data_IF_471653666642
#
_entry.id   IF_471653666642
#
_cell.length_a   1.000
_cell.length_b   1.000
_cell.length_c   1.000
_cell.angle_alpha   90.00
_cell.angle_beta   90.00
_cell.angle_gamma   90.00
#
_symmetry.space_group_name_H-M   'P 1'
#
loop_
_entity.id
_entity.type
_entity.pdbx_description
1 polymer ?
#
# COMPACT_ATOMS: atom_id res chain seq x y z
N UNK A 1 16.83 51.59 -36.47
CA UNK A 1 16.96 52.51 -37.44
C UNK A 1 15.80 52.03 -38.20
N UNK A 2 14.56 52.56 -39.10
CA UNK A 2 13.45 52.30 -39.37
C UNK A 2 13.68 51.63 -40.96
N UNK A 3 13.46 50.73 -41.45
CA UNK A 3 13.66 50.31 -42.72
C UNK A 3 13.02 50.93 -43.48
N UNK A 4 12.36 51.68 -43.87
CA UNK A 4 11.66 52.91 -44.82
C UNK A 4 12.61 53.83 -45.15
N UNK A 5 13.91 54.25 -43.61
CA UNK A 5 14.88 55.48 -43.97
C UNK A 5 15.60 54.77 -44.93
N UNK A 6 16.09 53.82 -44.52
CA UNK A 6 16.89 53.00 -45.49
C UNK A 6 16.58 52.82 -47.37
N UNK A 7 15.16 52.74 -47.15
CA UNK A 7 15.07 52.40 -48.89
C UNK A 7 14.39 54.04 -49.19
N UNK A 8 14.34 55.17 -48.88
CA UNK A 8 14.47 56.26 -49.38
C UNK A 8 15.56 56.56 -49.91
N UNK A 9 16.95 56.65 -48.71
CA UNK A 9 18.15 57.30 -49.37
C UNK A 9 18.63 56.08 -50.68
N UNK A 10 18.26 54.87 -50.37
CA UNK A 10 18.56 53.79 -51.51
C UNK A 10 18.09 54.87 -53.32
N UNK A 11 16.75 55.29 -52.78
CA UNK A 11 16.17 55.57 -53.87
C UNK A 11 17.02 57.08 -54.37
N UNK A 12 17.02 57.87 -53.30
CA UNK A 12 17.93 59.22 -53.39
C UNK A 12 19.03 59.10 -54.16
N UNK A 13 20.17 58.28 -53.63
CA UNK A 13 21.34 58.12 -53.83
C UNK A 13 21.00 56.83 -55.57
N UNK A 14 20.05 56.48 -56.56
CA UNK A 14 20.00 55.70 -57.48
C UNK A 14 19.59 57.11 -58.09
N UNK A 15 18.82 58.14 -58.15
CA UNK A 15 18.28 59.60 -58.93
C UNK A 15 19.15 60.18 -59.18
N UNK A 16 20.13 60.26 -57.87
CA UNK A 16 21.16 61.38 -58.10
C UNK A 16 22.39 60.60 -58.94
N UNK A 17 22.97 59.02 -59.20
CA UNK A 17 23.74 59.11 -59.82
C UNK A 17 23.42 58.87 -61.86
N UNK A 18 22.12 58.95 -61.72
CA UNK A 18 21.21 58.95 -63.09
C UNK A 18 21.02 60.12 -63.42
N UNK A 19 21.32 60.99 -63.05
CA UNK A 19 21.05 62.76 -63.06
C UNK A 19 22.95 62.93 -63.37
N UNK A 20 23.44 62.48 -62.92
CA UNK A 20 24.86 62.71 -63.16
C UNK A 20 25.51 62.23 -64.39
N UNK A 21 25.22 60.77 -64.67
CA UNK A 21 25.41 60.19 -65.73
C UNK A 21 24.40 61.25 -67.05
N UNK A 22 23.49 61.09 -67.03
CA UNK A 22 22.62 61.90 -68.19
C UNK A 22 23.05 63.45 -68.37
N UNK A 23 23.65 64.23 -67.45
CA UNK A 23 24.57 65.07 -67.38
C UNK A 23 26.18 64.95 -67.91
N UNK A 24 26.54 63.94 -68.09
CA UNK A 24 28.08 63.49 -68.71
C UNK A 24 27.77 63.45 -70.32
N UNK A 25 26.62 62.46 -70.21
CA UNK A 25 26.15 62.63 -71.65
C UNK A 25 25.46 63.80 -72.25
N UNK A 26 25.29 64.53 -72.15
CA UNK A 26 24.83 65.89 -72.25
C UNK A 26 25.67 66.83 -72.49
N UNK A 27 26.26 66.75 -71.80
CA UNK A 27 27.80 67.80 -72.22
C UNK A 27 28.92 66.89 -73.24
N UNK A 28 28.75 65.98 -73.29
CA UNK A 28 29.63 65.21 -74.51
C UNK A 28 28.87 65.19 -76.00
N UNK A 29 27.55 65.42 -76.33
CA UNK A 29 27.09 65.92 -76.88
C UNK A 29 27.43 67.16 -77.59
N UNK A 30 27.35 68.37 -76.18
CA UNK A 30 27.29 69.68 -76.85
C UNK A 30 28.90 69.98 -77.03
N UNK A 31 29.58 69.55 -76.82
CA UNK A 31 31.29 69.08 -76.90
C UNK A 31 31.43 68.70 -77.90
N UNK A 32 31.23 67.56 -78.57
CA UNK A 32 32.12 66.35 -79.66
C UNK A 32 30.74 66.79 -80.72
N UNK A 33 30.26 66.98 -80.95
CA UNK A 33 28.95 67.28 -81.85
C UNK A 33 29.19 68.38 -82.50
N UNK A 34 30.18 69.68 -82.24
CA UNK A 34 30.80 71.10 -83.48
C UNK A 34 31.85 70.13 -83.81
N UNK A 35 32.88 69.25 -82.88
CA UNK A 35 34.28 68.97 -83.43
C UNK A 35 33.47 68.00 -84.63
N UNK A 36 32.61 67.35 -84.71
CA UNK A 36 32.44 65.99 -85.58
C UNK A 36 31.63 66.72 -87.20
N UNK A 37 31.09 67.80 -86.65
CA UNK A 37 30.27 68.54 -87.82
C UNK A 37 31.19 69.28 -88.39
N UNK A 38 32.54 69.20 -87.87
CA UNK A 38 33.59 70.20 -88.75
C UNK A 38 34.43 69.26 -89.37
N UNK A 39 34.55 68.02 -89.22
CA UNK A 39 35.06 66.73 -90.11
C UNK A 39 33.95 66.29 -91.12
N UNK A 40 32.51 66.36 -90.80
CA UNK A 40 31.81 65.24 -91.59
C UNK A 40 31.12 66.09 -92.82
N UNK A 41 30.96 65.68 -94.40
CA UNK A 41 30.24 66.17 -95.06
C UNK A 41 29.22 66.86 -94.72
N UNK A 42 29.19 68.39 -95.76
CA UNK A 42 27.77 68.62 -94.66
C UNK A 42 26.60 67.71 -95.21
N UNK A 43 26.20 66.95 -96.04
CA UNK A 43 25.03 66.10 -95.96
C UNK A 43 24.75 65.18 -95.39
N UNK A 44 25.44 64.97 -94.46
CA UNK A 44 25.80 63.78 -93.47
C UNK A 44 26.06 64.81 -91.85
N UNK A 45 25.94 66.16 -91.90
CA UNK A 45 26.34 66.87 -90.35
C UNK A 45 25.10 66.33 -89.59
N UNK A 46 23.44 65.96 -90.03
CA UNK A 46 22.98 65.61 -89.17
C UNK A 46 22.92 64.55 -88.26
N UNK A 47 24.03 63.62 -88.58
CA UNK A 47 24.42 62.60 -87.83
C UNK A 47 25.49 62.43 -86.82
N UNK A 48 26.10 63.84 -86.65
CA UNK A 48 27.24 63.91 -85.24
C UNK A 48 26.95 63.86 -84.30
N UNK A 49 25.60 64.62 -83.87
CA UNK A 49 25.49 64.00 -82.63
C UNK A 49 25.22 62.33 -82.12
N UNK A 50 24.72 61.47 -83.51
CA UNK A 50 24.33 60.19 -82.83
C UNK A 50 26.29 59.24 -82.49
N UNK A 51 26.83 59.93 -82.92
CA UNK A 51 27.88 58.82 -82.21
C UNK A 51 28.97 59.06 -80.58
N UNK A 52 28.98 60.51 -80.64
CA UNK A 52 28.66 60.87 -78.88
C UNK A 52 27.68 59.89 -78.13
N UNK A 53 26.46 60.06 -78.30
CA UNK A 53 25.13 59.70 -77.70
C UNK A 53 26.20 57.99 -77.71
N UNK A 54 26.43 57.36 -78.73
CA UNK A 54 26.50 55.41 -78.91
C UNK A 54 27.91 55.61 -77.92
N UNK A 55 29.16 55.90 -78.03
CA UNK A 55 29.99 56.28 -77.33
C UNK A 55 29.98 56.34 -75.94
N UNK A 56 28.47 57.32 -75.20
CA UNK A 56 28.34 57.58 -73.65
C UNK A 56 27.50 56.11 -73.79
N UNK A 57 26.62 55.55 -74.20
CA UNK A 57 25.81 54.65 -74.01
C UNK A 57 26.89 53.31 -73.98
N UNK A 58 27.99 52.97 -74.66
CA UNK A 58 28.30 52.35 -74.45
C UNK A 58 29.68 51.94 -72.96
N UNK A 59 29.99 53.49 -72.66
CA UNK A 59 30.15 53.46 -71.08
C UNK A 59 29.64 53.51 -70.39
N UNK A 60 28.29 53.42 -70.41
CA UNK A 60 27.41 53.04 -69.35
C UNK A 60 27.15 51.70 -68.99
N UNK A 61 26.74 51.14 -70.24
CA UNK A 61 26.55 49.62 -70.48
C UNK A 61 27.75 48.88 -69.96
N UNK A 62 29.43 49.24 -70.00
CA UNK A 62 30.07 48.89 -69.57
C UNK A 62 30.44 48.83 -67.93
N UNK A 63 30.07 49.94 -67.90
CA UNK A 63 30.13 50.18 -66.10
C UNK A 63 29.16 49.36 -65.52
N UNK A 64 27.57 49.44 -66.26
CA UNK A 64 26.62 48.53 -65.63
C UNK A 64 26.74 46.78 -65.54
N UNK A 65 27.32 46.69 -66.75
CA UNK A 65 27.65 45.49 -67.21
C UNK A 65 28.70 44.64 -65.64
N UNK A 66 29.45 45.48 -65.08
CA UNK A 66 30.42 45.13 -64.14
C UNK A 66 29.71 45.46 -62.60
N UNK A 67 28.74 46.12 -62.54
CA UNK A 67 27.63 46.26 -61.36
C UNK A 67 26.54 44.52 -61.23
N UNK A 68 26.50 44.12 -62.32
CA UNK A 68 25.75 43.04 -62.75
C UNK A 68 26.59 41.55 -62.49
N UNK A 69 27.71 41.65 -63.03
CA UNK A 69 29.10 40.56 -63.34
C UNK A 69 29.47 40.28 -61.30
N UNK A 70 29.58 41.87 -60.87
CA UNK A 70 29.42 41.59 -59.61
C UNK A 70 28.72 40.96 -58.43
N UNK A 71 27.30 41.35 -59.03
CA UNK A 71 26.12 40.61 -58.06
C UNK A 71 25.69 39.34 -58.17
N UNK A 72 26.35 38.57 -59.30
CA UNK A 72 26.48 37.30 -59.62
C UNK A 72 27.68 36.39 -59.48
N UNK A 73 28.54 37.00 -58.29
CA UNK A 73 29.25 36.26 -57.87
C UNK A 73 30.71 35.93 -59.02
N UNK A 74 30.79 36.23 -60.04
CA UNK A 74 31.64 36.36 -61.18
C UNK A 74 33.04 37.26 -60.73
N UNK A 75 33.82 36.68 -60.81
CA UNK A 75 34.97 37.74 -61.30
C UNK A 75 35.08 37.84 -62.68
N UNK A 76 34.45 39.10 -62.96
CA UNK A 76 35.21 39.81 -64.63
C UNK A 76 36.59 39.21 -65.15
N UNK A 77 37.48 39.01 -63.98
CA UNK A 77 38.67 38.85 -64.19
C UNK A 77 38.98 40.56 -64.60
N UNK A 78 40.75 40.84 -65.28
CA UNK A 78 41.25 42.14 -65.83
C UNK A 78 40.27 42.26 -66.98
N UNK A 79 39.38 42.33 -67.99
CA UNK A 79 39.25 42.36 -68.80
C UNK A 79 38.31 43.80 -69.00
N UNK A 80 37.31 43.58 -67.88
CA UNK A 80 36.79 44.96 -68.02
C UNK A 80 37.56 46.19 -67.01
N UNK A 81 38.12 46.03 -66.63
CA UNK A 81 39.34 47.26 -66.51
C UNK A 81 39.60 47.41 -66.96
N UNK A 82 39.98 46.92 -68.31
CA UNK A 82 41.17 47.10 -69.64
C UNK A 82 40.07 47.73 -70.52
N UNK A 83 38.86 47.32 -70.78
CA UNK A 83 37.66 48.04 -71.59
C UNK A 83 37.53 49.31 -71.02
N UNK A 84 37.73 49.38 -69.75
CA UNK A 84 37.04 50.68 -68.89
C UNK A 84 38.08 51.79 -69.30
N UNK A 85 39.65 51.31 -68.80
CA UNK A 85 40.39 52.31 -69.43
C UNK A 85 40.64 52.74 -70.81
N UNK A 86 40.22 51.62 -71.59
CA UNK A 86 40.96 52.08 -73.21
C UNK A 86 39.79 53.02 -73.49
N UNK A 87 38.33 52.79 -73.10
CA UNK A 87 37.38 53.24 -73.71
C UNK A 87 37.21 54.81 -73.20
N UNK A 88 37.74 54.98 -71.38
CA UNK A 88 37.95 55.89 -71.06
C UNK A 88 38.91 56.97 -71.53
N UNK A 89 39.96 56.48 -71.59
CA UNK A 89 41.58 57.60 -72.57
C UNK A 89 40.75 57.53 -74.08
N UNK A 90 40.20 56.74 -74.80
CA UNK A 90 39.54 56.92 -76.16
C UNK A 90 38.78 58.45 -76.46
N UNK A 91 37.47 58.21 -74.90
CA UNK A 91 36.78 59.09 -74.52
C UNK A 91 37.83 60.80 -74.16
N UNK A 92 38.47 60.78 -73.28
CA UNK A 92 39.48 61.67 -73.30
C UNK A 92 40.31 62.01 -74.46
N UNK A 93 40.64 61.70 -75.36
CA UNK A 93 41.50 61.80 -76.73
C UNK A 93 40.17 62.40 -77.73
N UNK A 94 39.08 62.50 -77.43
CA UNK A 94 38.13 62.99 -78.25
C UNK A 94 37.77 64.47 -78.26
N UNK A 95 37.30 64.06 -76.26
CA UNK A 95 37.44 65.67 -75.74
C UNK A 95 38.14 66.62 -75.81
N UNK A 96 39.48 66.03 -76.02
CA UNK A 96 40.71 67.32 -75.65
C UNK A 96 41.24 67.55 -77.45
N UNK A 97 40.85 66.86 -78.51
CA UNK A 97 41.11 66.69 -79.89
C UNK A 97 41.65 67.56 -80.45
N UNK A 98 40.08 68.53 -80.39
CA UNK A 98 39.95 69.81 -80.99
C UNK A 98 40.75 71.12 -80.19
N UNK A 99 41.09 71.13 -78.80
CA UNK A 99 41.55 72.19 -78.45
C UNK A 99 43.68 71.57 -78.49
N UNK A 100 44.03 70.06 -78.82
CA UNK A 100 44.94 69.69 -78.93
C UNK A 100 45.75 69.99 -80.37
N UNK A 101 44.84 70.03 -80.96
CA UNK A 101 45.04 70.32 -82.51
C UNK A 101 45.44 71.67 -82.89
N UNK A 102 44.38 72.90 -81.83
CA UNK A 102 44.60 74.72 -82.02
C UNK A 102 45.69 74.75 -81.20
N UNK A 103 46.44 73.81 -80.11
CA UNK A 103 47.82 74.36 -79.40
C UNK A 103 47.15 75.00 -78.38
N UNK A 104 45.53 74.71 -77.65
CA UNK A 104 44.88 75.59 -76.86
C UNK A 104 45.08 74.83 -75.65
N UNK A 105 46.36 74.91 -75.03
CA UNK A 105 46.48 74.55 -73.39
C UNK A 105 45.64 74.62 -72.41
N UNK A 106 44.38 75.52 -72.48
CA UNK A 106 43.62 76.34 -71.56
C UNK A 106 42.39 75.10 -71.86
N UNK A 107 42.32 75.35 -72.72
CA UNK A 107 41.13 73.78 -73.58
C UNK A 107 41.08 72.58 -73.18
N UNK A 108 42.81 72.03 -73.58
CA UNK A 108 42.74 70.71 -73.11
C UNK A 108 42.47 70.44 -71.97
N UNK A 109 43.14 71.50 -70.96
CA UNK A 109 42.96 71.75 -69.69
C UNK A 109 41.45 71.49 -68.79
N UNK A 110 40.45 72.49 -69.51
CA UNK A 110 38.65 71.99 -68.96
C UNK A 110 38.54 71.04 -69.74
N UNK A 111 38.85 70.52 -71.18
CA UNK A 111 38.08 69.45 -71.17
C UNK A 111 38.43 68.22 -70.68
N UNK A 112 39.92 68.02 -70.25
CA UNK A 112 39.99 66.89 -69.43
C UNK A 112 39.37 66.73 -68.24
N UNK A 113 39.16 67.33 -67.32
CA UNK A 113 38.51 67.44 -65.98
C UNK A 113 37.32 66.84 -65.74
N UNK A 114 36.13 66.71 -66.52
CA UNK A 114 35.06 65.94 -66.76
C UNK A 114 35.48 64.25 -67.23
N UNK A 115 36.19 64.24 -68.20
CA UNK A 115 36.47 62.78 -68.37
C UNK A 115 37.32 62.12 -67.47
N UNK A 116 38.32 62.37 -66.68
CA UNK A 116 39.51 62.69 -65.69
C UNK A 116 38.70 62.28 -63.97
N UNK A 117 37.63 63.14 -63.81
CA UNK A 117 36.49 62.60 -63.18
C UNK A 117 35.92 61.58 -63.12
N UNK A 118 35.42 61.22 -64.49
CA UNK A 118 34.57 59.87 -64.25
C UNK A 118 35.43 58.56 -64.42
N UNK A 119 37.02 58.71 -65.23
CA UNK A 119 37.75 57.22 -64.99
C UNK A 119 37.75 57.05 -63.11
N UNK A 120 38.41 58.66 -62.19
CA UNK A 120 38.66 58.06 -61.23
C UNK A 120 37.41 57.85 -59.58
N UNK A 121 36.46 58.21 -60.38
CA UNK A 121 35.09 58.50 -59.51
C UNK A 121 34.47 56.67 -60.22
N UNK A 122 35.01 56.30 -60.99
CA UNK A 122 34.38 54.91 -61.35
C UNK A 122 35.53 53.42 -60.57
N UNK A 123 36.14 54.35 -60.44
CA UNK A 123 37.24 52.90 -60.19
C UNK A 123 37.24 53.31 -58.63
N UNK A 124 36.84 54.45 -58.25
CA UNK A 124 36.63 54.54 -56.38
C UNK A 124 35.77 53.76 -56.22
N UNK A 125 34.62 53.87 -57.20
CA UNK A 125 33.24 53.47 -56.80
C UNK A 125 33.51 51.94 -56.85
N UNK A 126 34.53 51.29 -57.71
CA UNK A 126 34.51 50.01 -57.43
C UNK A 126 35.32 49.62 -55.95
N UNK A 127 35.87 50.07 -55.78
CA UNK A 127 37.06 49.94 -54.38
C UNK A 127 36.16 50.48 -53.89
N UNK A 128 34.84 51.04 -53.16
CA UNK A 128 33.87 51.35 -51.89
C UNK A 128 33.31 50.44 -52.27
N UNK A 129 32.50 49.44 -53.76
CA UNK A 129 31.57 48.49 -53.82
C UNK A 129 31.98 47.47 -52.88
N UNK A 130 33.15 46.65 -53.20
CA UNK A 130 33.77 45.86 -52.92
C UNK A 130 34.38 45.44 -51.33
N UNK A 131 34.63 46.70 -50.65
CA UNK A 131 34.38 46.97 -49.41
C UNK A 131 33.64 46.76 -48.66
N UNK A 132 32.34 47.59 -49.17
CA UNK A 132 30.93 47.60 -48.71
C UNK A 132 30.63 45.65 -48.79
N UNK A 133 30.80 45.13 -49.69
CA UNK A 133 30.25 43.94 -50.25
C UNK A 133 30.95 42.62 -48.78
N UNK A 134 31.73 42.80 -48.52
CA UNK A 134 32.91 42.19 -47.74
C UNK A 134 32.32 42.64 -46.42
N UNK A 135 32.53 43.62 -46.01
CA UNK A 135 31.74 44.41 -44.56
C UNK A 135 30.36 43.25 -44.66
N UNK A 136 29.30 43.71 -45.59
CA UNK A 136 27.94 42.93 -45.46
C UNK A 136 28.23 41.12 -45.01
N UNK A 137 28.68 40.57 -46.02
CA UNK A 137 29.70 39.07 -46.01
C UNK A 137 29.77 39.16 -44.57
N UNK A 138 30.97 40.28 -44.01
CA UNK A 138 31.46 39.61 -42.26
C UNK A 138 30.53 39.41 -41.85
N UNK A 139 29.29 40.06 -41.69
CA UNK A 139 28.06 40.71 -40.97
C UNK A 139 27.61 39.87 -40.94
N UNK A 140 27.10 39.42 -42.00
CA UNK A 140 26.02 38.03 -41.95
C UNK A 140 26.83 37.03 -41.77
N UNK A 141 28.02 36.58 -41.96
CA UNK A 141 28.70 35.52 -41.31
C UNK A 141 28.59 35.47 -39.99
N UNK A 142 28.71 36.38 -39.69
CA UNK A 142 28.61 36.57 -37.39
C UNK A 142 27.32 36.35 -37.04
N UNK A 143 26.24 37.10 -38.18
CA UNK A 143 25.29 36.27 -37.42
C UNK A 143 24.50 34.85 -37.54
N UNK A 144 25.25 34.65 -38.75
CA UNK A 144 24.66 33.38 -38.80
C UNK A 144 25.52 32.28 -38.20
N UNK A 145 26.37 32.75 -37.77
CA UNK A 145 27.43 32.03 -36.36
C UNK A 145 26.92 32.34 -35.17
N UNK A 146 25.91 33.38 -34.79
CA UNK A 146 25.34 33.85 -33.10
C UNK A 146 24.52 32.96 -33.22
N UNK A 147 23.55 32.96 -34.28
CA UNK A 147 22.56 32.30 -34.47
C UNK A 147 22.38 30.68 -34.09
N UNK A 148 23.92 30.04 -34.99
CA UNK A 148 23.84 28.69 -34.40
C UNK A 148 24.59 28.29 -33.44
N UNK A 149 25.25 29.13 -32.72
CA UNK A 149 25.54 29.61 -30.79
C UNK A 149 24.60 29.11 -30.07
N UNK A 150 23.15 29.83 -30.56
CA UNK A 150 22.16 30.04 -29.89
C UNK A 150 21.52 29.12 -29.35
N UNK A 151 21.20 28.49 -31.19
CA UNK A 151 20.76 27.40 -31.23
C UNK A 151 21.50 25.45 -30.47
N UNK A 152 22.25 25.68 -30.49
CA UNK A 152 23.32 24.73 -30.01
C UNK A 152 23.05 24.98 -28.50
N UNK A 153 23.27 25.98 -27.95
CA UNK A 153 22.77 26.67 -26.45
C UNK A 153 21.62 26.08 -25.87
N UNK A 154 20.86 26.28 -26.68
CA UNK A 154 19.18 25.77 -26.64
C UNK A 154 18.79 24.54 -26.27
N UNK A 155 19.35 23.90 -27.62
CA UNK A 155 19.61 22.02 -27.67
C UNK A 155 20.01 21.63 -26.20
N UNK A 156 21.20 21.78 -25.90
CA UNK A 156 22.04 21.93 -24.89
C UNK A 156 21.27 21.77 -23.57
N UNK A 157 20.83 23.26 -23.39
CA UNK A 157 19.31 23.30 -22.01
C UNK A 157 18.22 22.45 -22.24
N UNK A 158 17.73 22.12 -23.46
CA UNK A 158 16.63 21.21 -23.72
C UNK A 158 16.83 19.81 -23.31
N UNK A 159 18.22 19.45 -23.42
CA UNK A 159 18.91 17.92 -23.47
C UNK A 159 18.85 17.61 -21.68
N UNK A 160 19.84 18.69 -21.12
CA UNK A 160 20.18 18.99 -19.84
C UNK A 160 18.06 18.78 -18.93
N UNK A 161 17.66 19.30 -19.54
CA UNK A 161 16.10 19.47 -18.76
C UNK A 161 15.40 18.34 -18.45
N UNK A 162 15.60 17.78 -19.61
CA UNK A 162 15.32 16.08 -20.18
C UNK A 162 15.95 15.07 -19.23
N UNK A 163 17.58 15.16 -19.29
CA UNK A 163 18.12 13.84 -18.18
C UNK A 163 17.78 14.66 -16.87
N UNK A 164 17.62 16.07 -15.97
CA UNK A 164 17.32 16.14 -14.93
C UNK A 164 16.04 15.73 -14.69
N UNK A 165 15.07 15.76 -15.54
CA UNK A 165 13.60 15.33 -15.68
C UNK A 165 13.33 13.72 -15.60
N UNK A 166 14.72 12.97 -15.57
CA UNK A 166 14.61 11.47 -15.63
C UNK A 166 15.01 11.41 -14.53
N UNK A 167 16.13 12.39 -13.97
CA UNK A 167 16.72 11.37 -13.02
C UNK A 167 15.79 12.37 -11.44
N UNK A 168 15.04 13.43 -11.66
CA UNK A 168 14.06 13.48 -10.67
C UNK A 168 13.18 12.74 -10.47
N UNK A 169 12.45 11.68 -11.80
CA UNK A 169 11.86 10.67 -12.40
C UNK A 169 11.96 9.14 -11.30
N UNK A 170 13.32 8.94 -11.50
CA UNK A 170 14.08 7.70 -11.15
C UNK A 170 14.20 7.82 -9.53
N UNK A 171 14.49 9.14 -9.30
CA UNK A 171 14.82 9.52 -7.49
C UNK A 171 13.27 9.07 -6.90
N UNK A 172 12.42 9.99 -7.46
CA UNK A 172 10.71 9.78 -6.51
C UNK A 172 10.45 8.18 -6.88
N UNK A 173 10.73 7.22 -7.93
CA UNK A 173 10.44 5.86 -8.17
C UNK A 173 10.86 5.28 -6.99
N UNK A 174 12.23 5.53 -6.97
CA UNK A 174 13.09 5.02 -5.46
C UNK A 174 12.46 5.26 -4.37
N UNK A 175 12.13 6.62 -4.00
CA UNK A 175 11.92 7.12 -2.93
C UNK A 175 9.98 6.23 -2.60
N UNK A 176 9.26 6.42 -3.46
CA UNK A 176 7.95 5.29 -3.31
C UNK A 176 8.15 3.84 -3.55
N UNK A 177 9.31 3.68 -3.58
CA UNK A 177 9.85 2.15 -3.38
C UNK A 177 10.64 1.71 -2.06
N UNK A 178 11.28 2.62 -1.54
CA UNK A 178 11.74 2.48 -0.11
C UNK A 178 10.61 2.96 0.63
N UNK A 179 9.90 4.13 0.22
CA UNK A 179 8.45 4.32 1.44
C UNK A 179 7.87 2.81 1.43
N UNK A 180 7.29 2.08 0.32
CA UNK A 180 5.86 0.88 0.03
C UNK A 180 6.88 0.00 1.31
N UNK A 181 8.68 -0.36 0.89
CA UNK A 181 9.05 -1.35 1.77
C UNK A 181 9.34 -0.93 3.30
N UNK A 182 9.44 0.24 3.27
CA UNK A 182 9.08 0.12 4.65
C UNK A 182 7.61 0.17 5.37
N UNK A 183 6.78 0.38 4.93
CA UNK A 183 5.54 0.70 5.11
C UNK A 183 5.32 -1.26 5.24
N UNK A 184 5.40 -2.14 3.95
CA UNK A 184 5.37 -3.41 4.27
C UNK A 184 6.25 -3.39 5.61
N UNK A 185 7.31 -3.50 5.54
CA UNK A 185 8.47 -4.20 6.95
C UNK A 185 7.76 -3.90 8.30
N UNK A 186 7.00 -2.55 8.33
CA UNK A 186 6.13 -2.23 9.51
C UNK A 186 5.19 -2.82 9.72
N UNK A 187 4.27 -3.07 8.63
CA UNK A 187 3.10 -4.27 8.52
C UNK A 187 3.70 -5.57 9.29
N UNK A 188 4.34 -6.16 8.61
CA UNK A 188 4.64 -7.66 8.65
C UNK A 188 5.33 -7.39 10.70
N UNK A 189 6.41 -6.60 10.56
CA UNK A 189 6.11 -6.27 12.30
C UNK A 189 5.39 -6.20 13.46
N UNK A 190 4.28 -5.79 12.56
CA UNK A 190 3.19 -5.48 13.88
C UNK A 190 2.30 -6.67 13.25
N UNK A 191 1.92 -7.24 12.13
CA UNK A 191 1.23 -8.65 12.43
C UNK A 191 1.93 -9.63 12.81
N UNK A 192 3.71 -10.20 13.46
CA UNK A 192 4.13 -10.71 14.05
C UNK A 192 3.91 -10.24 15.29
N UNK A 193 4.08 -8.74 15.84
CA UNK A 193 3.68 -8.58 16.91
C UNK A 193 2.47 -9.05 17.68
N UNK A 194 1.06 -9.15 16.50
CA UNK A 194 -0.01 -9.19 17.27
C UNK A 194 0.05 -11.08 17.19
N UNK A 195 0.58 -11.80 16.24
CA UNK A 195 0.66 -13.36 16.11
C UNK A 195 0.89 -13.38 17.66
N UNK A 196 2.47 -13.06 17.73
CA UNK A 196 2.74 -13.07 19.23
C UNK A 196 1.96 -13.12 20.83
N UNK A 197 1.18 -12.15 20.37
CA UNK A 197 0.11 -11.80 21.49
C UNK A 197 -1.06 -12.81 21.60
N UNK A 198 -1.51 -12.77 20.37
CA UNK A 198 -2.32 -13.97 20.12
C UNK A 198 -1.69 -15.39 20.79
N UNK A 199 -0.84 -15.66 20.06
CA UNK A 199 -0.12 -16.77 20.86
C UNK A 199 -0.54 -17.04 22.25
N UNK A 200 0.53 -16.06 22.76
CA UNK A 200 0.72 -15.49 24.18
C UNK A 200 -0.82 -15.72 25.27
N UNK A 201 -1.76 -15.01 24.42
CA UNK A 201 -3.66 -15.11 25.19
C UNK A 201 -3.94 -16.67 24.83
N UNK A 202 -3.86 -17.00 23.99
CA UNK A 202 -3.73 -19.13 23.77
C UNK A 202 -3.51 -19.41 24.70
N UNK A 203 -2.39 -19.16 24.81
CA UNK A 203 -1.43 -20.28 26.11
C UNK A 203 -1.77 -19.80 27.40
N UNK A 204 -2.22 -18.53 27.53
CA UNK A 204 -2.72 -18.45 28.77
C UNK A 204 -3.95 -19.17 28.62
N UNK A 205 -5.02 -18.61 28.26
CA UNK A 205 -6.32 -19.10 28.65
C UNK A 205 -6.01 -20.80 28.37
N UNK A 206 -5.04 -21.64 27.76
CA UNK A 206 -5.16 -23.01 27.78
C UNK A 206 -4.97 -23.24 29.14
N UNK A 207 -3.44 -22.62 29.44
CA UNK A 207 -2.84 -22.88 31.41
C UNK A 207 -3.99 -22.45 32.04
N UNK A 208 -5.03 -21.64 32.24
CA UNK A 208 -6.25 -20.78 32.87
C UNK A 208 -7.53 -22.35 33.26
N UNK A 209 -7.88 -22.77 31.61
CA UNK A 209 -8.16 -24.00 31.16
C UNK A 209 -7.58 -24.76 31.74
N UNK A 210 -6.51 -25.53 31.76
CA UNK A 210 -6.01 -26.78 32.62
C UNK A 210 -5.94 -26.58 33.89
N UNK A 211 -5.90 -25.31 34.50
CA UNK A 211 -5.58 -25.25 36.04
C UNK A 211 -7.03 -25.56 36.35
N UNK A 212 -7.99 -24.67 36.08
CA UNK A 212 -9.13 -25.07 36.09
C UNK A 212 -9.75 -26.08 36.15
N UNK A 213 -9.43 -26.89 34.94
CA UNK A 213 -9.53 -28.84 34.50
C UNK A 213 -8.88 -29.45 35.98
N UNK A 214 -7.95 -29.23 36.30
CA UNK A 214 -6.87 -30.13 37.35
C UNK A 214 -7.32 -29.76 38.73
N UNK A 215 -8.31 -28.33 39.15
CA UNK A 215 -8.56 -27.89 39.97
C UNK A 215 -10.27 -28.91 40.29
N UNK A 216 -10.72 -28.91 39.00
CA UNK A 216 -12.42 -29.77 39.10
C UNK A 216 -12.04 -30.93 39.13
N UNK A 217 -11.02 -31.54 39.02
CA UNK A 217 -10.95 -33.44 38.77
C UNK A 217 -10.29 -33.56 40.14
N UNK A 218 -9.50 -32.36 40.72
CA UNK A 218 -9.23 -32.66 42.61
C UNK A 218 -10.15 -32.46 43.70
N UNK A 219 -11.61 -31.53 42.87
CA UNK A 219 -12.45 -31.49 43.86
C UNK A 219 -13.41 -32.54 43.59
N UNK A 220 -13.55 -33.04 42.43
CA UNK A 220 -14.55 -34.48 42.02
C UNK A 220 -13.83 -35.60 42.50
N UNK A 221 -12.66 -36.18 42.47
CA UNK A 221 -11.83 -37.02 43.51
C UNK A 221 -12.10 -36.68 44.94
N UNK A 222 -12.07 -36.10 45.54
CA UNK A 222 -11.78 -35.58 47.06
C UNK A 222 -13.80 -35.37 47.11
N UNK A 223 -14.04 -35.30 46.35
CA UNK A 223 -15.83 -35.67 46.74
C UNK A 223 -16.20 -37.12 46.50
N UNK A 224 -15.67 -38.12 45.71
CA UNK A 224 -15.73 -39.61 45.12
C UNK A 224 -15.33 -39.91 46.51
N UNK A 225 -14.31 -39.85 47.02
CA UNK A 225 -13.39 -40.14 48.46
C UNK A 225 -14.30 -39.85 49.60
N UNK A 226 -14.98 -38.76 49.83
CA UNK A 226 -15.79 -38.30 50.50
C UNK A 226 -17.26 -39.77 50.42
N UNK A 227 -17.56 -39.52 49.36
CA UNK A 227 -18.78 -40.85 49.24
C UNK A 227 -18.85 -41.88 49.39
N UNK A 228 -17.25 -42.69 48.93
CA UNK A 228 -16.40 -43.47 49.25
C UNK A 228 -16.40 -43.85 51.05
N UNK A 229 -15.67 -43.00 51.59
CA UNK A 229 -15.68 -42.96 53.24
C UNK A 229 -16.77 -43.46 54.02
N UNK A 230 -18.26 -42.27 53.52
CA UNK A 230 -19.42 -41.87 53.77
C UNK A 230 -20.42 -43.81 53.51
N UNK A 231 -20.04 -44.23 52.64
CA UNK A 231 -20.45 -45.89 52.15
C UNK A 231 -19.95 -46.49 53.07
N UNK A 232 -19.10 -46.44 52.95
CA UNK A 232 -17.79 -47.48 53.71
C UNK A 232 -18.22 -47.56 55.46
N UNK A 233 -18.76 -46.18 55.94
CA UNK A 233 -18.96 -46.08 57.07
C UNK A 233 -20.36 -46.95 57.66
N UNK A 234 -21.51 -46.22 56.32
CA UNK A 234 -22.25 -46.73 56.47
C UNK A 234 -22.38 -48.54 56.70
N UNK A 235 -22.16 -48.62 55.69
CA UNK A 235 -21.76 -50.42 55.52
C UNK A 235 -21.77 -51.17 57.12
N UNK A 236 -20.37 -50.28 57.52
CA UNK A 236 -19.80 -50.93 58.73
C UNK A 236 -20.78 -51.02 59.72
N UNK A 237 -21.62 -49.87 59.90
CA UNK A 237 -22.67 -49.56 60.84
C UNK A 237 -23.81 -50.37 60.79
N UNK A 238 -24.44 -50.63 59.33
CA UNK A 238 -25.02 -51.89 59.49
C UNK A 238 -24.76 -53.33 59.59
N UNK A 239 -23.89 -53.61 59.53
CA UNK A 239 -23.25 -54.54 60.02
C UNK A 239 -23.42 -54.70 61.56
N UNK A 240 -22.82 -54.21 62.11
CA UNK A 240 -22.64 -54.20 63.72
C UNK A 240 -24.04 -54.30 64.34
N UNK A 241 -24.84 -53.21 63.19
CA UNK A 241 -26.39 -53.38 63.79
C UNK A 241 -26.96 -54.83 63.59
N UNK A 242 -26.66 -55.61 62.52
CA UNK A 242 -27.18 -56.56 62.38
C UNK A 242 -26.86 -57.76 63.20
N UNK A 243 -25.32 -57.46 63.53
CA UNK A 243 -24.49 -58.96 64.59
C UNK A 243 -25.40 -58.72 65.79
N UNK A 244 -25.92 -56.95 66.49
CA UNK A 244 -26.35 -56.95 67.86
C UNK A 244 -27.74 -57.53 67.45
N UNK A 245 -28.76 -57.55 66.96
CA UNK A 245 -30.07 -57.71 66.60
C UNK A 245 -29.52 -59.22 66.79
N UNK A 246 -29.04 -60.39 65.72
CA UNK A 246 -28.78 -61.62 65.71
C UNK A 246 -27.90 -62.37 67.20
N UNK A 247 -27.55 -61.22 67.98
CA UNK A 247 -26.82 -61.91 69.51
C UNK A 247 -27.82 -61.86 70.60
N UNK A 248 -28.67 -60.12 70.31
CA UNK A 248 -30.05 -60.31 71.20
C UNK A 248 -31.01 -61.80 71.49
N UNK A 249 -31.81 -61.77 70.13
CA UNK A 249 -32.40 -62.74 69.78
C UNK A 249 -31.67 -64.34 70.47
N UNK A 250 -30.75 -64.67 70.24
CA UNK A 250 -29.77 -65.70 70.15
C UNK A 250 -29.42 -65.80 72.09
N UNK A 251 -29.57 -64.63 72.87
CA UNK A 251 -29.70 -64.96 74.18
C UNK A 251 -30.75 -65.23 74.47
N UNK A 252 -31.99 -64.19 73.98
CA UNK A 252 -33.35 -64.47 74.63
C UNK A 252 -34.17 -65.98 74.34
N UNK A 253 -33.38 -66.50 73.16
CA UNK A 253 -33.87 -67.67 72.96
C UNK A 253 -32.93 -69.15 73.71
N UNK A 254 -31.87 -68.92 74.52
CA UNK A 254 -31.19 -69.32 75.54
C UNK A 254 -31.86 -69.45 77.12
N UNK A 255 -32.24 -67.76 77.34
CA UNK A 255 -32.80 -67.66 78.41
C UNK A 255 -34.50 -68.51 78.51
N UNK A 256 -35.35 -68.40 77.27
CA UNK A 256 -35.96 -68.93 77.56
C UNK A 256 -36.92 -70.84 77.44
N UNK A 257 -35.65 -71.34 77.00
CA UNK A 257 -35.64 -72.74 77.10
C UNK A 257 -35.12 -73.25 78.24
N UNK A 258 -33.93 -72.84 78.85
CA UNK A 258 -33.62 -72.99 80.17
C UNK A 258 -34.64 -73.32 81.45
N UNK A 259 -35.79 -71.60 81.25
CA UNK A 259 -36.58 -71.49 82.20
C UNK A 259 -38.04 -72.71 81.88
N UNK A 260 -38.30 -73.42 80.74
CA UNK A 260 -39.18 -73.72 80.44
C UNK A 260 -38.67 -75.63 81.07
N UNK A 261 -37.28 -75.62 81.02
CA UNK A 261 -36.53 -76.99 81.20
C UNK A 261 -36.99 -77.01 83.12
N UNK A 262 -36.49 -75.48 83.71
CA UNK A 262 -36.60 -76.15 85.41
C UNK A 262 -37.88 -76.46 85.90
N UNK A 263 -38.85 -75.82 85.03
CA UNK A 263 -39.99 -75.74 85.37
C UNK A 263 -41.23 -77.54 84.66
N UNK A 264 -40.29 -78.07 84.21
CA UNK A 264 -40.79 -79.44 83.56
C UNK A 264 -40.07 -80.45 84.71
N UNK A 265 -39.15 -80.51 85.32
CA UNK A 265 -38.56 -81.07 85.74
C UNK A 265 -39.03 -81.06 87.53
N UNK A 266 -39.51 -79.39 88.17
CA UNK A 266 -40.04 -79.58 89.28
C UNK A 266 -41.69 -80.47 89.47
N UNK A 267 -42.10 -80.70 88.16
CA UNK A 267 -43.23 -81.00 88.03
C UNK A 267 -43.61 -82.67 87.42
N UNK A 268 -42.24 -82.91 87.45
CA UNK A 268 -41.90 -84.29 86.93
C UNK A 268 -42.16 -84.80 88.72
N UNK A 269 -41.29 -84.26 89.58
CA UNK A 269 -40.89 -84.54 90.86
C UNK A 269 -41.89 -84.29 91.64
N UNK A 270 -43.38 -83.85 91.21
CA UNK A 270 -44.00 -83.56 91.92
C UNK A 270 -45.07 -84.86 91.73
N UNK A 271 -44.94 -85.62 90.59
CA UNK A 271 -45.58 -86.21 89.91
C UNK A 271 -45.66 -87.90 90.09
N UNK A 272 -44.05 -87.74 90.65
CA UNK A 272 -43.75 -89.14 90.91
C UNK A 272 -44.11 -89.70 92.34
N UNK A 273 -44.27 -88.20 93.39
CA UNK A 273 -44.45 -88.66 94.20
C UNK A 273 -45.77 -89.64 94.91
N UNK A 274 -45.44 -90.97 94.91
CA UNK A 274 -46.44 -91.91 94.98
C UNK A 274 -48.07 -91.58 95.57
N UNK A 275 -48.83 -93.05 96.09
CA UNK A 275 -50.05 -92.39 96.45
C UNK A 275 -49.95 -91.91 97.87
N UNK A 276 -50.43 -90.73 98.02
CA UNK A 276 -50.37 -89.78 99.43
C UNK A 276 -50.90 -90.89 100.48
N UNK A 277 -50.50 -91.68 101.44
CA UNK A 277 -50.83 -92.38 102.14
C UNK A 277 -52.10 -91.29 103.49
N UNK A 278 -51.50 -90.28 103.41
CA UNK A 278 -52.49 -89.06 104.50
C UNK A 278 -53.18 -88.01 103.84
N UNK A 279 -53.85 -87.02 103.84
CA UNK A 279 -54.22 -86.21 103.21
C UNK A 279 -53.00 -84.94 103.67
N UNK A 280 -52.34 -84.54 102.34
CA UNK A 280 -51.56 -83.54 102.29
C UNK A 280 -52.02 -81.86 102.29
N UNK A 281 -51.04 -80.84 102.77
CA UNK A 281 -52.02 -79.85 103.07
C UNK A 281 -52.05 -79.02 101.47
N UNK A 282 -53.24 -77.89 101.96
CA UNK A 282 -53.84 -77.92 100.61
C UNK A 282 -52.99 -77.06 99.47
N UNK A 283 -51.92 -76.24 100.43
CA UNK A 283 -51.46 -75.66 99.19
C UNK A 283 -50.34 -76.32 98.04
N UNK A 284 -49.78 -77.68 99.19
CA UNK A 284 -49.17 -78.74 98.24
C UNK A 284 -49.63 -79.72 97.36
N UNK A 285 -51.40 -79.71 97.73
CA UNK A 285 -52.12 -80.62 96.91
C UNK A 285 -52.81 -79.86 95.96
N UNK A 286 -53.18 -78.70 95.39
CA UNK A 286 -53.57 -77.56 94.97
C UNK A 286 -51.60 -77.92 93.43
N UNK A 287 -50.66 -77.77 93.95
CA UNK A 287 -49.39 -77.59 93.43
C UNK A 287 -49.16 -78.88 92.51
N UNK A 288 -49.90 -80.11 93.17
CA UNK A 288 -50.01 -81.56 92.86
C UNK A 288 -51.12 -81.56 91.56
N UNK A 289 -52.30 -80.75 91.83
CA UNK A 289 -53.42 -81.42 91.30
C UNK A 289 -52.80 -79.75 89.98
N UNK A 290 -52.58 -79.15 89.89
CA UNK A 290 -52.13 -78.04 88.86
C UNK A 290 -51.20 -78.69 87.90
N UNK A 291 -50.19 -79.51 88.52
CA UNK A 291 -48.95 -80.15 87.79
C UNK A 291 -49.50 -81.65 86.85
N UNK A 292 -50.60 -82.33 87.84
CA UNK A 292 -51.15 -83.24 87.44
C UNK A 292 -52.37 -83.07 86.16
N UNK A 293 -52.85 -81.82 86.10
CA UNK A 293 -53.85 -81.76 84.99
C UNK A 293 -52.95 -81.36 84.13
N UNK A 294 -52.17 -80.34 84.44
CA UNK A 294 -50.86 -80.38 83.11
C UNK A 294 -50.22 -80.86 82.29
N UNK A 295 -50.27 -82.24 82.98
CA UNK A 295 -49.92 -83.84 82.81
C UNK A 295 -51.17 -84.58 82.13
N UNK A 296 -52.14 -84.19 81.65
CA UNK A 296 -53.10 -84.99 81.71
C UNK A 296 -53.74 -86.07 82.27
N UNK A 297 -53.18 -86.44 83.83
CA UNK A 297 -53.65 -87.21 84.60
C UNK A 297 -55.23 -87.40 84.87
N UNK A 298 -55.95 -88.35 85.18
CA UNK A 298 -57.14 -88.05 85.84
C UNK A 298 -57.38 -87.37 86.87
N UNK A 299 -58.51 -87.38 87.30
CA UNK A 299 -59.15 -86.42 88.64
C UNK A 299 -58.87 -87.92 89.56
N UNK A 300 -59.08 -88.40 89.28
CA UNK A 300 -58.84 -89.94 90.85
C UNK A 300 -57.12 -89.95 90.63
N UNK A 301 -56.20 -90.01 89.94
CA UNK A 301 -55.05 -90.32 90.20
C UNK A 301 -54.74 -89.24 90.61
N UNK A 302 -54.47 -87.93 90.57
CA UNK A 302 -54.66 -86.59 90.95
C UNK A 302 -55.25 -86.89 92.64
N UNK A 303 -56.14 -87.28 92.58
CA UNK A 303 -56.76 -87.37 94.13
C UNK A 303 -56.12 -88.82 94.95
N UNK A 304 -55.37 -89.56 94.79
CA UNK A 304 -54.97 -90.25 95.25
C UNK A 304 -53.30 -90.00 95.55
N UNK A 305 -52.80 -89.12 94.61
CA UNK A 305 -51.39 -88.49 94.77
C UNK A 305 -51.74 -87.31 95.78
N UNK A 306 -52.44 -86.65 95.55
CA UNK A 306 -52.90 -85.48 97.17
C UNK A 306 -53.44 -85.77 98.54
N UNK A 307 -54.35 -87.15 98.40
CA UNK A 307 -54.84 -87.58 99.44
C UNK A 307 -55.83 -86.87 100.07
N UNK A 308 -56.92 -86.06 98.85
CA UNK A 308 -57.86 -85.17 98.89
C UNK A 308 -58.92 -86.48 98.26
N UNK A 309 -59.95 -85.70 98.39
CA UNK A 309 -61.28 -85.99 97.53
C UNK A 309 -61.52 -85.63 96.29
N UNK A 310 -62.12 -86.99 95.60
CA UNK A 310 -62.19 -86.71 94.36
C UNK A 310 -63.12 -85.71 93.52
N UNK A 311 -63.96 -85.40 94.65
CA UNK A 311 -64.90 -84.18 94.44
C UNK A 311 -63.79 -82.59 94.72
N UNK A 312 -63.31 -82.57 95.60
CA UNK A 312 -62.28 -81.17 95.80
C UNK A 312 -61.03 -81.45 94.58
N UNK A 313 -60.50 -82.30 93.77
CA UNK A 313 -59.95 -81.92 93.07
C UNK A 313 -60.68 -82.13 91.43
N UNK A 314 -61.24 -82.62 90.86
CA UNK A 314 -62.45 -82.07 90.28
C UNK A 314 -62.79 -80.84 90.29
N UNK A 315 -63.04 -80.29 90.87
CA UNK A 315 -63.43 -78.77 91.17
C UNK A 315 -61.81 -77.87 90.66
N UNK A 316 -60.87 -77.95 91.49
CA UNK A 316 -59.74 -77.46 90.77
C UNK A 316 -59.20 -77.60 89.37
N UNK A 317 -59.30 -79.20 89.09
CA UNK A 317 -59.41 -79.39 87.57
C UNK A 317 -60.22 -78.62 86.34
N UNK A 318 -61.76 -78.28 86.70
CA UNK A 318 -62.54 -77.58 86.28
C UNK A 318 -61.81 -76.36 86.11
N UNK A 319 -61.36 -75.57 87.36
CA UNK A 319 -60.39 -73.96 87.37
C UNK A 319 -59.34 -74.09 86.46
N UNK A 320 -58.62 -75.06 86.43
CA UNK A 320 -57.95 -74.76 85.18
C UNK A 320 -58.17 -75.07 83.97
N UNK A 321 -59.51 -75.84 83.42
CA UNK A 321 -60.03 -76.06 82.21
C UNK A 321 -60.69 -75.02 81.82
N UNK A 322 -61.11 -73.73 82.86
CA UNK A 322 -62.34 -73.06 82.37
C UNK A 322 -61.57 -71.61 83.41
N UNK A 323 -60.38 -70.97 83.16
CA UNK A 323 -59.55 -70.20 83.53
C UNK A 323 -60.80 -68.34 83.61
N UNK A 324 -61.54 -69.06 82.96
CA UNK A 324 -62.64 -67.55 82.65
C UNK A 324 -63.83 -67.21 83.89
N UNK A 325 -64.14 -68.88 85.08
CA UNK A 325 -64.94 -68.72 86.07
C UNK A 325 -64.08 -68.40 87.10
N UNK A 326 -62.74 -68.13 87.40
CA UNK A 326 -62.59 -68.23 88.72
C UNK A 326 -61.52 -67.58 89.31
N UNK A 327 -61.81 -66.28 88.31
CA UNK A 327 -60.95 -64.85 88.84
C UNK A 327 -61.62 -63.52 88.04
N UNK A 328 -63.30 -62.82 88.63
CA UNK A 328 -63.23 -61.63 88.32
C UNK A 328 -62.76 -60.56 89.73
N UNK A 329 -61.79 -60.12 89.67
CA UNK A 329 -61.29 -59.14 90.81
C UNK A 329 -59.85 -58.72 90.11
N UNK A 330 -59.62 -58.01 90.48
CA UNK A 330 -58.52 -56.64 90.42
C UNK A 330 -57.43 -56.28 89.69
N UNK A 331 -57.73 -54.76 88.79
CA UNK A 331 -56.85 -54.46 87.97
C UNK A 331 -56.33 -53.99 86.89
N UNK A 332 -56.97 -52.55 86.01
CA UNK A 332 -57.26 -51.45 85.98
C UNK A 332 -55.57 -51.08 86.21
N UNK A 333 -55.14 -50.08 85.31
CA UNK A 333 -54.37 -48.91 85.07
C UNK A 333 -53.15 -48.90 85.58
N UNK A 334 -52.57 -48.66 84.00
CA UNK A 334 -51.00 -47.66 84.29
C UNK A 334 -50.91 -47.63 82.24
N UNK A 335 -51.35 -47.01 81.74
CA UNK A 335 -50.14 -45.60 80.85
C UNK A 335 -49.60 -45.87 80.84
#
# INVERSE_FOLDING_TARGET
>A
MNSVQTRSAERALSGGTWLIVCGAMLYSILTVTPLMAGHTAPEWAWTAPILPLVVDAAVVIVVKLDDVLARLGGHGGTWPILLRWMTGLMTWALNIGDSALRKDLVGVAVHSVAPLLLIVTAETSLAYRRALAAAQAALQAERQAERDRAEQKARERAEQARADAREEREHAATQERERRDHEARLAREQGEREERQRREEREERERTEAAERESRERLEREREQREQECVDLERQARERAEAERRERIARAEREQRERQERAARERDALLERGPAQTKLAEDEARQIVTAAYEAALPVRQAAELCGWSVGWVSSRYAEHRDPSTGGAELAIASR
#
